data_IF_309799181730
#
_entry.id   IF_309799181730
#
_cell.length_a   1.000
_cell.length_b   1.000
_cell.length_c   1.000
_cell.angle_alpha   90.00
_cell.angle_beta   90.00
_cell.angle_gamma   90.00
#
_symmetry.space_group_name_H-M   'P 1'
#
loop_
_entity.id
_entity.type
_entity.pdbx_description
1 polymer ?
#
# COMPACT_ATOMS: atom_id res chain seq x y z
N UNK A 1 -17.12 30.77 25.26
CA UNK A 1 -16.30 31.69 24.20
C UNK A 1 -15.14 31.13 23.41
N UNK A 2 -14.71 30.06 22.10
CA UNK A 2 -13.63 29.87 22.10
C UNK A 2 -13.01 30.98 20.93
N UNK A 3 -11.42 31.39 21.33
CA UNK A 3 -11.17 32.45 20.00
C UNK A 3 -10.60 31.79 19.22
N UNK A 4 -11.07 31.83 18.18
CA UNK A 4 -10.81 31.06 16.88
C UNK A 4 -9.68 31.52 16.25
N UNK A 5 -8.23 31.36 16.34
CA UNK A 5 -7.57 31.76 15.45
C UNK A 5 -6.56 30.03 15.10
N UNK A 6 -6.73 30.44 13.23
CA UNK A 6 -5.93 29.13 12.88
C UNK A 6 -7.19 27.62 12.20
N UNK A 7 -7.07 27.90 10.87
CA UNK A 7 -8.39 26.67 10.46
C UNK A 7 -8.59 25.00 11.33
N UNK A 8 -9.89 25.41 12.09
CA UNK A 8 -10.61 24.15 12.24
C UNK A 8 -9.85 23.38 12.59
N UNK A 9 -8.94 22.52 13.08
CA UNK A 9 -7.76 21.71 13.64
C UNK A 9 -7.23 22.06 14.68
N UNK A 10 -7.11 22.63 15.63
CA UNK A 10 -6.42 23.35 16.72
C UNK A 10 -7.37 23.87 17.40
N UNK A 11 -8.52 22.96 18.92
CA UNK A 11 -9.47 24.04 20.05
C UNK A 11 -8.50 23.59 21.02
N UNK A 12 -7.95 24.46 21.55
CA UNK A 12 -7.61 24.33 22.83
C UNK A 12 -8.45 24.38 24.28
N UNK A 13 -8.65 23.30 24.27
CA UNK A 13 -9.40 23.47 26.02
C UNK A 13 -9.62 24.90 26.70
N UNK A 14 -10.96 25.40 26.64
CA UNK A 14 -10.97 26.23 27.51
C UNK A 14 -10.18 26.81 29.05
N UNK A 15 -10.26 24.83 29.93
CA UNK A 15 -9.66 25.28 31.12
C UNK A 15 -8.23 25.13 31.16
N UNK A 16 -7.60 24.73 29.76
CA UNK A 16 -6.34 25.01 29.42
C UNK A 16 -6.12 25.99 29.77
N UNK A 17 -6.43 26.98 28.33
CA UNK A 17 -6.19 28.50 28.14
C UNK A 17 -6.75 29.36 29.36
N UNK A 18 -7.11 29.31 30.34
CA UNK A 18 -7.72 30.12 31.66
C UNK A 18 -6.12 29.82 32.91
N UNK A 19 -5.41 28.50 32.46
CA UNK A 19 -4.21 28.99 33.06
C UNK A 19 -2.99 29.13 32.72
N UNK A 20 -3.11 30.31 31.27
CA UNK A 20 -2.18 30.96 30.35
C UNK A 20 -1.85 31.96 31.12
N UNK A 21 -1.02 32.27 30.86
CA UNK A 21 0.06 33.75 32.40
C UNK A 21 -0.97 34.85 30.78
N UNK A 22 -1.14 36.30 31.74
CA UNK A 22 -1.39 37.14 30.51
C UNK A 22 -1.41 38.21 29.77
N UNK A 23 0.08 37.63 30.39
CA UNK A 23 1.42 38.95 29.71
C UNK A 23 2.89 38.13 29.87
N UNK A 24 3.17 38.37 29.07
CA UNK A 24 4.74 37.73 28.46
C UNK A 24 4.60 36.50 27.73
N UNK A 25 5.13 36.70 25.78
CA UNK A 25 5.04 35.80 25.15
C UNK A 25 5.54 34.27 25.20
N UNK A 26 4.46 33.13 24.94
CA UNK A 26 4.21 31.93 25.00
C UNK A 26 4.83 31.23 23.66
N UNK A 27 6.22 30.91 24.04
CA UNK A 27 6.54 30.36 22.48
C UNK A 27 5.64 28.91 22.32
N UNK A 28 5.30 28.86 21.49
CA UNK A 28 4.76 27.70 21.35
C UNK A 28 5.08 27.02 20.27
N UNK A 29 6.07 25.85 20.63
CA UNK A 29 6.71 24.89 19.59
C UNK A 29 5.67 23.81 19.43
N UNK A 30 5.04 23.54 18.19
CA UNK A 30 4.40 22.39 17.42
C UNK A 30 5.75 21.75 16.44
N UNK A 31 6.07 20.12 16.77
CA UNK A 31 6.64 19.27 15.94
C UNK A 31 5.56 18.76 14.86
N UNK A 32 5.56 19.54 13.85
CA UNK A 32 4.54 18.62 12.68
C UNK A 32 5.77 17.97 12.35
N UNK A 33 5.08 16.42 12.48
CA UNK A 33 5.83 15.42 11.52
C UNK A 33 4.89 14.92 10.17
N UNK A 34 5.68 15.52 9.09
CA UNK A 34 5.39 15.38 7.95
C UNK A 34 5.29 13.52 8.14
N UNK A 35 3.71 13.00 7.08
CA UNK A 35 4.15 11.41 6.85
C UNK A 35 3.41 11.68 5.87
N UNK A 36 3.78 9.70 5.39
CA UNK A 36 3.17 9.47 4.02
C UNK A 36 1.90 8.35 4.23
N UNK A 37 0.61 8.13 3.80
CA UNK A 37 -0.37 7.45 4.92
C UNK A 37 -1.07 6.50 2.92
N UNK A 38 -1.10 5.34 2.90
CA UNK A 38 -1.89 4.73 1.99
C UNK A 38 -3.32 4.89 2.16
N UNK A 39 -4.10 4.89 0.81
CA UNK A 39 -5.59 5.37 1.01
C UNK A 39 -6.61 3.90 1.86
N UNK A 40 -5.44 2.56 1.81
CA UNK A 40 -5.79 1.50 2.09
C UNK A 40 -4.93 0.45 2.70
N UNK A 41 -5.54 -0.02 4.16
CA UNK A 41 -4.39 -0.79 4.59
C UNK A 41 -4.97 -2.57 4.34
N UNK A 42 -5.68 -3.00 3.38
CA UNK A 42 -6.08 -4.27 2.85
C UNK A 42 -6.50 -3.92 1.41
N UNK A 43 -5.76 -5.04 0.43
CA UNK A 43 -6.33 -5.16 -0.70
C UNK A 43 -6.37 -6.10 -1.03
N UNK A 44 -7.14 -6.10 -2.15
CA UNK A 44 -7.56 -7.59 -2.48
C UNK A 44 -8.08 -7.47 -4.01
N UNK A 45 -7.19 -8.39 -4.54
CA UNK A 45 -7.24 -8.73 -6.33
C UNK A 45 -7.95 -9.31 -6.38
N UNK A 46 -9.23 -9.43 -7.20
CA UNK A 46 -10.83 -10.11 -7.56
C UNK A 46 -10.13 -10.74 -8.71
N UNK A 47 -9.59 -12.14 -8.81
CA UNK A 47 -10.04 -12.51 -10.62
C UNK A 47 -11.05 -13.18 -10.66
N UNK A 48 -12.07 -13.02 -9.77
CA UNK A 48 -13.43 -13.62 -10.58
C UNK A 48 -13.37 -15.34 -10.68
N UNK A 49 -14.79 -15.65 -11.45
CA UNK A 49 -15.24 -17.05 -11.81
C UNK A 49 -13.92 -17.24 -12.52
N UNK A 50 -13.54 -18.11 -13.29
CA UNK A 50 -12.56 -18.50 -14.02
C UNK A 50 -12.44 -19.97 -14.65
N UNK A 51 -12.73 -20.27 -16.06
CA UNK A 51 -12.73 -21.87 -16.25
C UNK A 51 -11.34 -22.59 -16.25
N UNK A 52 -11.09 -23.61 -15.60
CA UNK A 52 -9.73 -24.20 -15.65
C UNK A 52 -9.10 -23.69 -16.90
N UNK A 53 -9.38 -24.33 -17.96
CA UNK A 53 -8.64 -23.97 -19.32
C UNK A 53 -8.37 -22.55 -19.51
N UNK A 54 -9.07 -21.46 -19.16
CA UNK A 54 -8.75 -19.98 -19.66
C UNK A 54 -8.16 -19.21 -18.23
N UNK A 55 -8.13 -19.75 -17.46
CA UNK A 55 -7.12 -19.01 -16.05
C UNK A 55 -5.57 -18.70 -16.35
N UNK A 56 -4.75 -19.17 -16.84
CA UNK A 56 -3.80 -19.30 -16.92
C UNK A 56 -3.46 -17.65 -18.10
N UNK A 57 -2.43 -17.02 -17.40
CA UNK A 57 -2.14 -15.74 -17.89
C UNK A 57 -3.61 -14.35 -17.74
N UNK A 58 -4.50 -14.79 -16.77
CA UNK A 58 -5.22 -13.74 -16.80
C UNK A 58 -4.58 -12.73 -15.67
N UNK A 59 -5.25 -11.59 -15.89
CA UNK A 59 -4.81 -10.80 -14.87
C UNK A 59 -6.01 -9.59 -14.73
N UNK A 60 -5.29 -9.45 -12.99
CA UNK A 60 -6.30 -8.26 -12.11
C UNK A 60 -5.70 -7.44 -11.67
N UNK A 61 -5.74 -6.19 -11.58
CA UNK A 61 -5.41 -5.76 -10.65
C UNK A 61 -5.84 -4.39 -9.64
N UNK A 62 -5.34 -4.02 -8.63
CA UNK A 62 -6.05 -3.31 -7.62
C UNK A 62 -5.09 -1.90 -7.63
N UNK A 63 -5.70 -0.18 -7.64
CA UNK A 63 -4.97 0.63 -7.56
C UNK A 63 -5.26 1.20 -6.12
N UNK A 64 -3.74 1.49 -5.19
CA UNK A 64 -4.37 2.03 -4.11
C UNK A 64 -3.42 3.96 -4.55
N UNK A 65 -3.66 4.53 -3.63
CA UNK A 65 -2.85 5.72 -3.61
C UNK A 65 -2.37 6.24 -2.43
N UNK A 66 -0.82 6.78 -1.98
CA UNK A 66 -0.42 7.23 -1.41
C UNK A 66 -0.32 8.67 -1.29
N UNK A 67 -0.52 9.02 -0.25
CA UNK A 67 -0.41 10.50 0.51
C UNK A 67 0.34 10.76 1.41
N UNK A 68 1.11 11.72 0.90
CA UNK A 68 2.80 12.53 1.12
C UNK A 68 2.39 13.72 1.77
N UNK A 69 2.43 14.30 3.37
CA UNK A 69 2.53 15.31 3.23
C UNK A 69 3.78 16.57 3.28
N UNK A 70 4.91 15.69 2.90
CA UNK A 70 6.21 16.70 2.99
C UNK A 70 7.24 15.82 1.42
N UNK A 71 8.21 15.78 1.00
CA UNK A 71 8.75 15.63 -0.32
C UNK A 71 8.87 13.69 0.43
N UNK A 72 9.07 12.68 -0.42
CA UNK A 72 9.13 11.49 0.34
C UNK A 72 10.25 10.89 -0.77
N UNK A 73 11.15 9.62 -0.65
CA UNK A 73 11.37 8.12 -1.36
C UNK A 73 10.50 7.25 -0.30
N UNK A 74 9.91 6.65 -1.49
CA UNK A 74 9.55 5.47 -0.82
C UNK A 74 9.53 4.45 -1.48
N UNK A 75 10.74 3.26 -0.90
CA UNK A 75 10.61 1.84 -1.49
C UNK A 75 9.35 0.96 -1.25
N UNK A 76 8.96 0.61 -1.58
CA UNK A 76 8.32 -0.60 -1.87
C UNK A 76 8.27 -1.69 -2.00
N UNK A 77 8.25 -3.15 -1.25
CA UNK A 77 8.68 -4.48 -1.49
C UNK A 77 7.64 -5.04 -1.19
N UNK A 78 7.45 -5.90 -2.47
CA UNK A 78 6.73 -7.54 -1.63
C UNK A 78 7.50 -8.33 -1.10
N UNK A 79 6.71 -8.81 -0.16
CA UNK A 79 7.13 -9.97 0.95
C UNK A 79 6.12 -11.09 0.76
N UNK A 80 6.40 -11.91 0.34
CA UNK A 80 5.66 -13.73 -0.05
C UNK A 80 5.64 -14.15 1.36
N UNK A 81 4.01 -14.12 1.04
CA UNK A 81 3.32 -15.17 2.63
C UNK A 81 3.59 -16.59 2.09
N UNK A 82 2.54 -16.85 1.07
CA UNK A 82 2.41 -18.36 0.52
C UNK A 82 3.61 -18.60 -0.61
N UNK A 83 3.96 -19.70 -0.71
CA UNK A 83 5.47 -20.09 -1.11
C UNK A 83 4.72 -20.56 -2.66
N UNK A 84 5.27 -20.09 -4.25
CA UNK A 84 5.02 -21.01 -4.86
C UNK A 84 4.87 -22.07 -5.36
N UNK A 85 4.07 -22.76 -6.48
CA UNK A 85 4.82 -24.07 -6.92
C UNK A 85 5.31 -24.02 -8.17
N UNK A 86 6.07 -23.01 -8.87
CA UNK A 86 7.12 -22.99 -9.75
C UNK A 86 8.00 -21.97 -9.29
N UNK A 87 9.38 -22.08 -10.36
CA UNK A 87 10.04 -21.20 -10.21
C UNK A 87 9.89 -19.95 -11.08
N UNK A 88 9.85 -18.48 -10.87
CA UNK A 88 9.66 -17.61 -11.65
C UNK A 88 11.02 -16.93 -11.83
N UNK A 89 11.83 -17.21 -11.56
CA UNK A 89 13.46 -16.97 -11.95
C UNK A 89 13.51 -15.62 -11.13
N UNK A 90 13.87 -14.74 -11.96
CA UNK A 90 13.90 -13.35 -11.23
C UNK A 90 12.38 -12.06 -10.52
N UNK A 91 11.47 -12.87 -11.49
CA UNK A 91 9.48 -12.43 -11.42
C UNK A 91 8.91 -13.02 -9.78
N UNK A 92 8.92 -12.07 -9.02
CA UNK A 92 8.14 -12.16 -7.77
C UNK A 92 6.94 -13.25 -7.71
N UNK A 93 6.31 -13.62 -7.41
CA UNK A 93 5.53 -14.70 -7.08
C UNK A 93 4.73 -15.42 -5.81
N UNK A 94 3.49 -15.82 -5.93
CA UNK A 94 3.08 -16.61 -4.72
C UNK A 94 2.28 -17.24 -4.62
N UNK A 95 2.17 -18.32 -4.12
CA UNK A 95 1.16 -19.77 -3.97
C UNK A 95 0.01 -19.06 -4.39
N UNK A 96 -0.94 -19.89 -5.04
CA UNK A 96 -2.39 -19.75 -4.59
C UNK A 96 -3.34 -20.75 -4.39
N UNK A 97 -2.81 -21.77 -4.45
CA UNK A 97 -3.06 -23.07 -3.91
C UNK A 97 -3.25 -24.37 -5.25
N UNK A 98 -3.68 -25.38 -5.43
CA UNK A 98 -4.24 -26.59 -6.58
C UNK A 98 -3.26 -26.21 -7.94
N UNK A 99 -2.02 -25.87 -7.29
CA UNK A 99 -1.32 -25.99 -8.68
C UNK A 99 -1.21 -24.00 -9.57
N UNK A 100 -1.55 -23.29 -8.59
CA UNK A 100 -1.31 -22.05 -9.07
C UNK A 100 -0.90 -20.99 -8.60
N UNK A 101 -0.07 -20.36 -9.79
CA UNK A 101 0.91 -19.28 -8.54
C UNK A 101 0.41 -17.79 -9.26
N UNK A 102 0.50 -16.78 -8.67
CA UNK A 102 0.58 -15.67 -9.12
C UNK A 102 1.64 -14.45 -9.27
N UNK A 103 2.13 -14.11 -10.19
CA UNK A 103 3.02 -13.14 -10.79
C UNK A 103 2.48 -11.86 -10.38
N UNK A 104 3.06 -11.48 -9.14
CA UNK A 104 2.33 -9.57 -8.45
C UNK A 104 3.72 -8.80 -8.74
N UNK A 105 2.96 -8.04 -9.54
CA UNK A 105 3.54 -6.68 -10.27
C UNK A 105 3.36 -5.33 -8.97
N UNK A 106 4.32 -4.80 -9.57
CA UNK A 106 4.05 -3.58 -8.48
C UNK A 106 4.13 -2.48 -9.91
N UNK A 107 3.60 -1.50 -10.26
CA UNK A 107 3.37 -0.51 -11.08
C UNK A 107 4.04 -1.16 -12.36
N UNK A 108 3.43 -2.10 -12.72
CA UNK A 108 3.94 -3.18 -13.57
C UNK A 108 5.42 -3.64 -13.29
N UNK A 109 5.91 -3.89 -12.91
CA UNK A 109 7.28 -4.37 -12.63
C UNK A 109 7.44 -5.44 -11.51
N UNK A 110 7.50 -6.65 -12.19
CA UNK A 110 7.31 -8.10 -12.07
C UNK A 110 8.31 -8.79 -11.03
N UNK A 111 9.59 -7.94 -10.41
CA UNK A 111 10.89 -7.94 -9.63
C UNK A 111 10.20 -7.74 -8.16
N UNK A 112 8.99 -7.42 -7.44
CA UNK A 112 8.50 -7.50 -6.32
C UNK A 112 8.96 -5.95 -5.98
N UNK A 113 9.86 -5.19 -6.52
CA UNK A 113 10.33 -3.98 -6.00
C UNK A 113 10.23 -2.86 -6.78
N UNK A 114 9.89 -1.66 -6.27
CA UNK A 114 9.86 -0.43 -6.83
C UNK A 114 10.20 0.86 -6.04
N UNK A 115 10.49 1.98 -6.51
CA UNK A 115 10.45 3.16 -5.57
C UNK A 115 10.16 4.55 -6.40
N UNK A 116 9.22 5.17 -5.47
CA UNK A 116 8.24 6.56 -6.05
C UNK A 116 9.08 7.45 -5.35
N UNK A 117 9.05 8.77 -5.81
CA UNK A 117 9.50 9.81 -5.26
C UNK A 117 8.01 11.10 -5.50
N UNK A 118 8.05 11.71 -3.95
CA UNK A 118 7.29 12.67 -4.04
C UNK A 118 8.04 14.26 -3.88
N UNK A 119 8.70 14.69 -5.13
CA UNK A 119 9.35 16.12 -5.11
C UNK A 119 8.87 17.32 -4.26
N UNK A 120 7.32 17.23 -3.34
CA UNK A 120 6.76 18.30 -2.64
C UNK A 120 5.37 17.08 -2.06
N UNK A 121 4.40 17.85 -1.32
CA UNK A 121 3.58 17.29 -0.85
C UNK A 121 2.17 17.20 -2.24
N UNK A 122 1.56 15.63 -1.96
CA UNK A 122 0.62 15.30 -2.72
C UNK A 122 0.72 13.47 -2.81
N UNK A 123 -0.25 13.25 -3.73
CA UNK A 123 -0.89 11.82 -3.60
C UNK A 123 -0.55 11.16 -5.22
N UNK A 124 0.00 9.64 -4.86
CA UNK A 124 0.28 9.41 -6.14
C UNK A 124 -0.61 8.01 -5.82
N UNK A 125 -0.50 7.58 -7.38
CA UNK A 125 -1.24 5.83 -7.70
C UNK A 125 -0.10 5.13 -7.59
N UNK A 126 -0.40 3.64 -6.87
CA UNK A 126 0.24 2.57 -6.92
C UNK A 126 -0.40 1.86 -7.44
N UNK A 127 -0.11 0.57 -8.69
CA UNK A 127 -1.05 -0.13 -8.74
C UNK A 127 -0.40 -1.63 -8.53
N UNK A 128 -0.34 -2.44 -8.15
CA UNK A 128 -0.53 -3.74 -7.73
C UNK A 128 -1.38 -4.93 -8.65
N UNK A 129 -0.56 -5.20 -9.68
CA UNK A 129 -1.01 -6.33 -10.76
C UNK A 129 -1.04 -8.02 -9.86
N UNK A 130 -1.91 -8.77 -10.62
CA UNK A 130 -1.87 -9.95 -10.22
C UNK A 130 -1.85 -10.72 -11.54
N UNK A 131 -1.20 -11.70 -12.18
CA UNK A 131 -0.95 -12.38 -13.17
C UNK A 131 -1.09 -14.11 -12.89
N UNK A 132 -1.94 -14.81 -13.22
CA UNK A 132 -1.98 -16.26 -12.94
C UNK A 132 -1.36 -16.72 -13.58
N UNK A 133 -0.75 -17.86 -12.98
CA UNK A 133 0.51 -18.77 -13.40
C UNK A 133 -0.24 -20.30 -13.45
N UNK A 134 -0.16 -21.29 -14.09
CA UNK A 134 -0.39 -22.23 -14.07
C UNK A 134 0.35 -23.55 -15.19
N UNK A 135 0.91 -24.60 -14.98
CA UNK A 135 0.81 -25.83 -15.65
C UNK A 135 -0.07 -26.85 -16.10
N UNK A 136 -0.48 -26.91 -17.27
CA UNK A 136 -1.58 -27.73 -17.56
C UNK A 136 -1.60 -29.09 -16.84
N UNK A 137 -0.10 -29.67 -16.66
CA UNK A 137 -0.26 -31.21 -15.77
C UNK A 137 -0.23 -31.26 -14.11
N UNK A 138 -0.37 -29.68 -13.38
CA UNK A 138 -0.30 -29.33 -11.88
C UNK A 138 -1.54 -28.71 -11.35
N UNK A 139 -2.24 -27.83 -12.49
CA UNK A 139 -3.45 -27.23 -12.27
C UNK A 139 -4.65 -28.22 -11.74
N UNK A 140 -5.32 -27.71 -10.51
CA UNK A 140 -6.13 -28.62 -10.30
C UNK A 140 -7.34 -27.11 -10.21
N UNK A 141 -8.94 -27.67 -10.46
CA UNK A 141 -10.36 -27.44 -10.23
C UNK A 141 -10.08 -26.84 -8.54
N UNK A 142 -10.65 -25.57 -8.39
CA UNK A 142 -10.83 -25.12 -7.05
C UNK A 142 -10.68 -23.71 -6.45
N UNK A 143 -10.72 -23.18 -5.44
CA UNK A 143 -10.81 -21.95 -4.69
C UNK A 143 -9.30 -21.39 -4.91
N UNK A 144 -9.14 -20.46 -5.75
CA UNK A 144 -7.60 -19.95 -5.90
C UNK A 144 -7.05 -18.72 -4.78
N UNK A 145 -6.35 -18.85 -3.70
CA UNK A 145 -5.74 -17.73 -2.16
C UNK A 145 -4.62 -18.12 -2.06
N UNK A 146 -4.17 -16.55 -1.80
CA UNK A 146 -2.86 -16.35 -1.60
C UNK A 146 -2.76 -14.84 -1.59
N UNK A 147 -1.74 -14.60 -0.51
CA UNK A 147 -1.30 -13.23 -0.24
C UNK A 147 0.48 -13.09 -0.09
N UNK A 148 0.32 -11.80 -0.13
CA UNK A 148 1.68 -10.80 0.07
C UNK A 148 1.40 -9.74 1.00
N UNK A 149 2.78 -9.39 1.85
CA UNK A 149 2.86 -7.97 2.23
C UNK A 149 3.03 -7.09 1.19
N UNK A 150 2.84 -5.63 0.97
CA UNK A 150 3.37 -4.76 0.56
C UNK A 150 4.32 -3.67 1.63
N UNK A 151 5.46 -3.62 2.10
CA UNK A 151 6.09 -2.91 3.09
C UNK A 151 6.68 -1.86 1.92
N UNK A 152 6.18 -0.51 3.42
CA UNK A 152 6.89 0.91 2.55
C UNK A 152 7.80 0.86 3.75
N UNK A 153 9.18 0.93 2.87
CA UNK A 153 10.48 1.23 3.41
C UNK A 153 10.61 3.11 3.64
N UNK A 154 10.56 3.69 4.45
CA UNK A 154 10.86 5.10 4.41
C UNK A 154 12.76 5.38 4.87
N UNK A 155 13.22 6.50 4.20
CA UNK A 155 14.42 6.66 4.87
C UNK A 155 14.88 7.47 6.19
#
# INVERSE_FOLDING_TARGET
HFASYLGARFKIPYNVAKTLPRENEMLFLFKNIGGCRPSAQSLEIKHGDLSINSANNHYAAQTLSVSCDVPANIRFMLLRNTTPTYSHGKKFSVGLGHGWDSIVSVNGVDTGETTMRWYKAGTQNLTIGSRLYGESSKIQPGVLSGSATLLMILP
#
